data_IF_324686718970
#
_entry.id   IF_324686718970
#
_cell.length_a   1.000
_cell.length_b   1.000
_cell.length_c   1.000
_cell.angle_alpha   90.00
_cell.angle_beta   90.00
_cell.angle_gamma   90.00
#
_symmetry.space_group_name_H-M   'P 1'
#
loop_
_entity.id
_entity.type
_entity.pdbx_description
1 polymer ?
#
# COMPACT_ATOMS: atom_id res chain seq x y z
N UNK A 1 0.24 1.00 15.56
CA UNK A 1 0.30 2.03 14.20
C UNK A 1 1.06 1.91 13.21
N UNK A 2 0.39 0.92 12.24
CA UNK A 2 0.94 0.12 11.23
C UNK A 2 1.33 1.03 10.05
N UNK A 3 1.55 2.08 9.91
CA UNK A 3 2.30 2.89 9.02
C UNK A 3 3.32 2.80 8.95
N UNK A 4 3.48 2.44 6.75
CA UNK A 4 4.74 1.85 6.67
C UNK A 4 5.85 3.18 6.43
N UNK A 5 7.07 3.24 6.84
CA UNK A 5 7.54 4.40 6.65
C UNK A 5 9.14 4.10 5.43
N UNK A 6 9.23 4.99 4.73
CA UNK A 6 10.65 4.48 3.57
C UNK A 6 11.71 4.98 4.70
N UNK A 7 12.70 4.10 5.14
CA UNK A 7 13.55 3.98 5.66
C UNK A 7 14.47 5.22 4.81
N UNK A 8 14.48 4.87 3.53
CA UNK A 8 15.51 5.41 2.99
C UNK A 8 14.75 7.63 2.77
N UNK A 9 13.56 7.41 2.96
CA UNK A 9 13.60 8.97 2.91
C UNK A 9 13.62 9.61 4.71
N UNK A 10 13.02 9.05 5.69
CA UNK A 10 13.68 9.06 6.98
C UNK A 10 15.02 9.53 7.06
N UNK A 11 16.44 8.31 6.61
CA UNK A 11 17.48 8.41 6.60
C UNK A 11 18.10 10.15 6.16
N UNK A 12 17.43 10.40 5.15
CA UNK A 12 17.47 11.65 4.26
C UNK A 12 17.38 13.13 5.27
N UNK A 13 16.25 12.86 5.91
CA UNK A 13 15.77 13.80 6.85
C UNK A 13 17.08 13.79 8.01
N UNK A 14 17.35 12.68 8.37
CA UNK A 14 17.82 12.56 9.66
C UNK A 14 19.60 12.72 9.32
N UNK A 15 20.38 12.73 8.54
CA UNK A 15 21.16 12.87 8.27
C UNK A 15 22.19 14.31 7.64
N UNK A 16 20.92 14.71 6.93
CA UNK A 16 20.45 16.71 6.33
C UNK A 16 19.33 17.17 7.18
N UNK A 17 19.71 17.38 8.09
CA UNK A 17 18.88 18.14 9.12
C UNK A 17 18.92 19.68 8.14
N UNK A 18 17.26 20.18 8.11
CA UNK A 18 17.15 21.83 7.79
C UNK A 18 17.59 22.48 9.01
N UNK A 19 18.27 24.33 8.67
CA UNK A 19 18.89 24.84 9.67
C UNK A 19 18.26 24.87 10.73
N UNK A 20 18.63 24.51 11.86
CA UNK A 20 17.79 24.95 13.28
C UNK A 20 16.72 23.50 14.08
N UNK A 21 17.29 21.89 13.14
CA UNK A 21 16.90 20.84 14.15
C UNK A 21 17.48 20.20 14.48
N UNK A 22 17.40 19.68 15.39
CA UNK A 22 17.99 18.89 16.71
C UNK A 22 18.77 17.78 15.66
N UNK A 23 20.60 17.88 16.15
CA UNK A 23 20.96 16.71 16.37
C UNK A 23 20.42 15.32 16.92
N UNK A 24 19.94 14.29 16.10
CA UNK A 24 19.71 13.12 16.68
C UNK A 24 20.94 12.34 17.44
N UNK A 25 20.53 11.07 18.20
CA UNK A 25 21.80 10.93 18.98
C UNK A 25 22.23 9.32 17.64
N UNK A 26 23.07 8.95 18.12
CA UNK A 26 23.73 7.62 17.08
C UNK A 26 23.07 6.37 17.54
N UNK A 27 22.31 6.07 18.69
CA UNK A 27 21.50 5.52 19.09
C UNK A 27 20.14 4.88 18.03
N UNK A 28 19.64 6.38 17.76
CA UNK A 28 18.37 6.29 16.68
C UNK A 28 19.10 5.93 15.48
N UNK A 29 19.43 6.43 14.86
CA UNK A 29 20.30 5.97 13.69
C UNK A 29 20.61 4.56 13.72
N UNK A 30 21.05 3.81 14.63
CA UNK A 30 21.24 2.19 14.89
C UNK A 30 20.07 1.39 14.72
N UNK A 31 19.29 1.51 15.74
CA UNK A 31 18.03 1.64 15.73
C UNK A 31 17.64 1.35 14.41
N UNK A 32 16.93 2.30 13.43
CA UNK A 32 16.53 2.66 12.27
C UNK A 32 17.23 1.41 11.39
N UNK A 33 18.66 1.47 11.04
CA UNK A 33 19.75 0.58 10.19
C UNK A 33 19.19 -1.15 10.89
N UNK A 34 18.96 -1.24 12.05
CA UNK A 34 19.12 -2.67 12.36
C UNK A 34 17.45 -3.19 12.48
N UNK A 35 16.43 -2.45 12.03
CA UNK A 35 14.94 -2.91 12.42
C UNK A 35 14.80 -3.72 11.55
N UNK A 36 14.07 -4.55 11.28
CA UNK A 36 13.66 -5.66 10.32
C UNK A 36 13.14 -4.62 8.78
N UNK A 37 13.66 -5.33 7.78
CA UNK A 37 12.67 -4.50 6.63
C UNK A 37 11.13 -5.91 6.43
N UNK A 38 10.19 -5.09 6.49
CA UNK A 38 8.90 -5.82 6.22
C UNK A 38 8.82 -5.88 5.05
N UNK A 39 8.22 -7.01 3.76
CA UNK A 39 7.82 -6.76 2.39
C UNK A 39 6.64 -6.10 2.16
N UNK A 40 6.52 -5.00 2.83
CA UNK A 40 5.67 -3.80 2.69
C UNK A 40 5.53 -3.80 0.50
N UNK A 41 4.48 -4.00 0.28
CA UNK A 41 3.90 -3.66 -0.93
C UNK A 41 3.25 -2.21 -0.97
N UNK A 42 3.17 -1.06 -2.23
CA UNK A 42 2.30 -0.33 -1.83
C UNK A 42 0.85 -1.20 -2.49
N UNK A 43 -0.61 -0.58 -1.70
CA UNK A 43 -1.48 -0.96 -2.60
C UNK A 43 -1.89 -0.27 -3.78
N UNK A 44 -2.00 -1.33 -4.77
CA UNK A 44 -2.41 -0.31 -5.58
C UNK A 44 -3.36 -0.79 -6.03
N UNK A 45 -3.83 0.57 -6.96
CA UNK A 45 -5.54 0.90 -7.13
C UNK A 45 -5.97 -0.14 -8.40
N UNK A 46 -6.81 -0.90 -8.14
CA UNK A 46 -7.31 -1.56 -9.41
C UNK A 46 -8.79 -1.28 -9.46
N UNK A 47 -9.71 -2.49 -10.27
CA UNK A 47 -10.83 -2.20 -10.87
C UNK A 47 -11.37 -3.58 -10.97
N UNK A 48 -12.60 -3.68 -10.89
CA UNK A 48 -13.45 -5.06 -11.08
C UNK A 48 -13.77 -4.78 -12.51
N UNK A 49 -13.19 -5.92 -13.41
CA UNK A 49 -13.80 -6.02 -15.03
C UNK A 49 -15.01 -7.27 -14.66
N UNK A 50 -16.62 -6.75 -15.39
CA UNK A 50 -17.22 -7.66 -15.29
C UNK A 50 -17.02 -8.40 -16.22
N UNK A 51 -17.40 -9.94 -15.91
CA UNK A 51 -16.61 -10.68 -17.07
C UNK A 51 -17.93 -11.40 -17.70
N UNK A 52 -18.65 -12.26 -16.78
CA UNK A 52 -19.95 -12.77 -16.58
C UNK A 52 -21.00 -12.94 -15.52
N UNK A 53 -22.23 -13.02 -16.00
CA UNK A 53 -23.06 -14.00 -15.28
C UNK A 53 -23.14 -15.35 -15.15
N UNK A 54 -22.88 -16.07 -14.09
CA UNK A 54 -23.44 -17.21 -13.96
C UNK A 54 -24.42 -17.33 -13.71
N UNK A 55 -25.55 -17.69 -13.85
CA UNK A 55 -27.38 -18.23 -13.42
C UNK A 55 -27.38 -18.21 -11.40
N UNK A 56 -26.35 -18.10 -11.11
CA UNK A 56 -25.95 -17.88 -9.39
C UNK A 56 -25.35 -16.44 -9.07
N UNK A 57 -24.39 -15.95 -9.32
CA UNK A 57 -23.51 -14.92 -9.25
C UNK A 57 -22.99 -14.01 -10.38
N UNK A 58 -22.51 -12.90 -10.21
CA UNK A 58 -21.53 -12.29 -11.04
C UNK A 58 -20.38 -12.27 -10.93
N UNK A 59 -19.48 -12.20 -12.03
CA UNK A 59 -17.47 -12.72 -11.82
C UNK A 59 -17.21 -11.59 -12.19
N UNK A 60 -16.53 -11.40 -11.75
CA UNK A 60 -15.39 -10.13 -11.64
C UNK A 60 -14.07 -10.25 -11.92
N UNK A 61 -13.44 -9.74 -13.10
CA UNK A 61 -12.01 -9.99 -13.17
C UNK A 61 -10.89 -8.71 -12.05
N UNK A 62 -9.82 -9.18 -11.37
CA UNK A 62 -9.32 -7.82 -10.89
C UNK A 62 -8.44 -7.55 -11.86
N UNK A 63 -8.17 -5.68 -12.31
CA UNK A 63 -7.25 -5.38 -13.14
C UNK A 63 -5.83 -5.72 -12.58
N UNK A 64 -5.62 -5.66 -11.31
CA UNK A 64 -3.83 -6.07 -11.22
C UNK A 64 -3.47 -7.09 -11.35
N UNK A 65 -4.15 -8.35 -10.97
CA UNK A 65 -3.76 -9.30 -10.66
C UNK A 65 -4.23 -10.46 -11.83
N UNK A 66 -5.60 -10.31 -12.62
CA UNK A 66 -5.84 -11.06 -13.54
C UNK A 66 -7.05 -12.14 -12.94
N UNK A 67 -6.34 -12.16 -11.32
CA UNK A 67 -7.96 -13.50 -11.07
C UNK A 67 -9.33 -12.73 -11.06
N UNK A 68 -10.25 -13.96 -11.29
CA UNK A 68 -11.76 -13.90 -11.34
C UNK A 68 -12.20 -13.91 -10.04
N UNK A 69 -12.89 -13.00 -9.41
CA UNK A 69 -14.21 -13.65 -8.17
C UNK A 69 -15.02 -13.10 -8.15
N UNK A 70 -15.99 -13.85 -7.30
CA UNK A 70 -17.46 -13.91 -7.83
C UNK A 70 -18.26 -12.45 -6.39
N UNK A 71 -17.42 -11.78 -5.99
CA UNK A 71 -17.49 -10.77 -4.98
C UNK A 71 -16.74 -9.34 -5.54
N UNK A 72 -17.43 -8.09 -5.65
CA UNK A 72 -16.80 -6.91 -5.98
C UNK A 72 -16.48 -5.62 -4.83
N UNK A 73 -15.71 -7.10 -3.81
CA UNK A 73 -15.37 -6.65 -2.54
C UNK A 73 -14.53 -5.33 -3.03
N UNK A 74 -14.24 -4.71 -1.88
CA UNK A 74 -13.32 -2.85 -1.29
C UNK A 74 -11.65 -3.95 -2.00
N UNK A 75 -11.41 -4.76 -1.69
CA UNK A 75 -10.01 -4.95 -1.74
C UNK A 75 -9.98 -6.55 -2.32
N UNK A 76 -9.47 -6.80 -3.40
CA UNK A 76 -8.93 -7.89 -4.13
C UNK A 76 -8.50 -8.86 -3.07
N UNK A 77 -9.27 -10.35 -2.83
CA UNK A 77 -8.76 -11.38 -1.87
C UNK A 77 -7.15 -12.03 -2.31
N UNK A 78 -6.81 -11.84 -3.76
CA UNK A 78 -5.65 -12.18 -4.03
C UNK A 78 -4.31 -11.36 -4.17
N UNK A 79 -4.56 -10.03 -4.19
CA UNK A 79 -3.57 -9.28 -4.54
C UNK A 79 -3.72 -7.91 -3.83
N UNK A 80 -4.49 -7.68 -2.90
CA UNK A 80 -4.87 -6.68 -1.60
C UNK A 80 -5.25 -5.06 -2.16
N UNK A 81 -5.48 -5.43 -4.20
CA UNK A 81 -5.56 -3.70 -4.59
C UNK A 81 -6.98 -3.44 -4.19
N UNK A 82 -7.06 -2.12 -4.00
CA UNK A 82 -7.88 -1.48 -3.48
C UNK A 82 -9.17 -0.75 -4.78
N UNK A 83 -9.90 -1.72 -4.93
CA UNK A 83 -11.16 -1.88 -5.89
C UNK A 83 -12.31 -0.46 -5.51
N UNK A 84 -12.02 0.77 -4.19
CA UNK A 84 -12.80 1.66 -4.29
C UNK A 84 -12.85 2.91 -5.43
N UNK A 85 -13.74 3.05 -6.23
CA UNK A 85 -13.88 4.15 -6.92
C UNK A 85 -13.41 5.47 -6.22
N UNK A 86 -12.66 6.54 -6.85
CA UNK A 86 -11.98 7.79 -6.30
C UNK A 86 -14.12 8.28 -6.30
N UNK A 87 -13.86 8.50 -4.91
CA UNK A 87 -15.24 9.43 -4.51
C UNK A 87 -14.62 10.73 -5.15
N UNK A 88 -15.13 11.40 -6.44
CA UNK A 88 -14.99 12.59 -7.22
C UNK A 88 -16.12 13.57 -6.13
N UNK A 89 -15.41 14.20 -4.93
CA UNK A 89 -15.91 15.43 -4.18
C UNK A 89 -16.07 16.87 -5.40
N UNK A 90 -17.45 16.28 -5.81
CA UNK A 90 -17.46 17.49 -6.64
C UNK A 90 -17.73 18.94 -6.05
#
# INVERSE_FOLDING_TARGET
MDDFISREALLKKLLMPEEGTMKFSADVLDAIMKAPAVDARPVRRGNWRWCSENRRNDTYQCSECGRMNMDDSNYCPNCGANMKPEVQDG
#
